data_IF_752038433652
#
_entry.id   IF_752038433652
#
_cell.length_a   1.000
_cell.length_b   1.000
_cell.length_c   1.000
_cell.angle_alpha   90.00
_cell.angle_beta   90.00
_cell.angle_gamma   90.00
#
_symmetry.space_group_name_H-M   'P 1'
#
loop_
_entity.id
_entity.type
_entity.pdbx_description
1 polymer ?
#
# COMPACT_ATOMS: atom_id res chain seq x y z
N UNK A 1 20.45 7.75 -0.56
CA UNK A 1 20.89 8.94 -0.34
C UNK A 1 19.32 9.63 -0.12
N UNK A 2 18.83 9.47 -1.59
CA UNK A 2 17.34 10.05 -2.02
C UNK A 2 16.57 10.03 -0.57
N UNK A 3 16.64 8.86 -0.23
CA UNK A 3 15.29 8.24 0.86
C UNK A 3 15.84 9.11 1.69
N UNK A 4 16.59 8.95 2.56
CA UNK A 4 17.24 9.54 3.72
C UNK A 4 16.99 11.15 3.67
N UNK A 5 17.12 11.60 2.58
CA UNK A 5 16.74 13.15 2.09
C UNK A 5 15.85 13.71 2.14
N UNK A 6 14.48 12.64 1.47
CA UNK A 6 13.20 13.01 1.46
C UNK A 6 12.45 12.45 3.11
N UNK A 7 12.90 11.37 3.35
CA UNK A 7 12.18 11.17 4.69
C UNK A 7 12.48 10.94 6.19
N UNK A 8 14.18 11.56 6.09
CA UNK A 8 14.85 12.03 7.03
C UNK A 8 14.39 10.59 8.30
N UNK A 9 14.70 9.78 8.21
CA UNK A 9 14.56 8.55 8.68
C UNK A 9 15.29 8.91 10.61
N UNK A 10 14.47 8.36 11.23
CA UNK A 10 15.35 8.32 12.81
C UNK A 10 15.64 6.93 13.16
N UNK A 11 15.24 6.12 12.53
CA UNK A 11 15.86 4.71 12.62
C UNK A 11 15.65 4.20 11.02
N UNK A 12 16.94 3.77 10.62
CA UNK A 12 16.72 2.61 9.49
C UNK A 12 17.09 0.92 9.49
N UNK A 13 16.49 0.58 9.04
CA UNK A 13 16.33 -1.26 9.10
C UNK A 13 16.81 -1.94 7.80
N UNK A 14 18.00 -2.14 7.59
CA UNK A 14 18.21 -2.84 6.48
C UNK A 14 18.53 -4.23 7.09
N UNK A 15 17.40 -4.66 5.45
CA UNK A 15 17.07 -6.18 5.55
C UNK A 15 17.72 -6.54 4.45
N UNK A 16 18.52 -7.65 4.73
CA UNK A 16 19.42 -8.28 3.56
C UNK A 16 19.94 -9.59 4.06
N UNK A 17 20.61 -10.08 3.47
CA UNK A 17 21.27 -11.43 3.43
C UNK A 17 22.47 -11.43 3.91
N UNK A 18 23.32 -12.45 4.77
CA UNK A 18 24.52 -12.62 5.43
C UNK A 18 25.50 -12.48 3.80
N UNK A 19 25.38 -12.84 2.82
CA UNK A 19 26.57 -13.10 1.47
C UNK A 19 26.32 -11.35 1.56
N UNK A 20 25.39 -10.33 1.29
CA UNK A 20 25.46 -9.16 0.66
C UNK A 20 26.86 -8.03 1.19
N UNK A 21 27.66 -7.72 0.25
CA UNK A 21 28.35 -7.23 0.81
C UNK A 21 28.34 -5.62 0.54
N UNK A 22 27.27 -5.70 -0.34
CA UNK A 22 26.74 -4.12 -0.85
C UNK A 22 26.27 -3.80 0.29
N UNK A 23 25.26 -4.54 1.10
CA UNK A 23 24.28 -3.83 2.12
C UNK A 23 25.27 -4.01 3.60
N UNK A 24 26.57 -4.44 4.09
CA UNK A 24 27.48 -3.94 4.76
C UNK A 24 28.48 -3.25 4.40
N UNK A 25 28.52 -2.96 3.32
CA UNK A 25 28.79 -1.26 2.70
C UNK A 25 27.84 -0.48 3.35
N UNK A 26 26.68 -0.09 3.01
CA UNK A 26 25.82 0.37 3.48
C UNK A 26 25.67 0.77 4.54
N UNK A 27 25.43 -0.26 5.23
CA UNK A 27 25.34 -0.68 7.07
C UNK A 27 26.12 0.67 7.38
N UNK A 28 27.69 0.29 7.42
CA UNK A 28 29.02 0.91 7.64
C UNK A 28 29.16 2.23 7.61
N UNK A 29 28.60 2.84 6.65
CA UNK A 29 28.31 4.22 5.79
C UNK A 29 26.97 5.02 6.71
N UNK A 30 26.29 4.33 6.71
CA UNK A 30 25.18 4.88 8.16
C UNK A 30 25.53 5.18 9.30
N UNK A 31 26.26 3.91 10.07
CA UNK A 31 26.61 3.66 10.92
C UNK A 31 27.66 5.08 11.53
N UNK A 32 28.68 5.02 10.63
CA UNK A 32 29.97 6.09 10.67
C UNK A 32 29.14 7.29 10.18
N UNK A 33 27.81 7.67 10.01
CA UNK A 33 27.59 8.75 9.65
C UNK A 33 28.23 9.57 8.42
N UNK A 34 28.28 9.29 7.39
CA UNK A 34 29.26 9.62 5.99
C UNK A 34 28.38 10.57 5.05
N UNK A 35 28.25 11.82 5.31
CA UNK A 35 27.32 12.61 4.68
C UNK A 35 27.78 12.84 3.44
N UNK A 36 28.78 12.63 2.99
CA UNK A 36 29.82 12.76 1.62
C UNK A 36 29.11 11.82 0.59
N UNK A 37 28.28 10.69 0.90
CA UNK A 37 27.29 9.05 0.37
C UNK A 37 26.16 9.86 0.30
N UNK A 38 25.25 9.83 1.86
CA UNK A 38 24.41 9.69 2.18
C UNK A 38 23.47 11.17 2.53
N UNK A 39 24.26 12.27 2.02
CA UNK A 39 23.87 13.37 2.90
C UNK A 39 23.75 14.10 4.20
N UNK A 40 23.72 15.22 4.52
CA UNK A 40 23.66 15.48 5.55
C UNK A 40 22.77 15.33 6.94
N UNK A 41 21.73 14.67 6.16
CA UNK A 41 20.72 14.41 6.99
C UNK A 41 20.97 12.91 8.11
N UNK A 42 22.18 12.12 7.34
CA UNK A 42 21.98 11.12 7.84
C UNK A 42 22.86 11.08 9.70
N UNK A 43 23.27 12.13 10.01
CA UNK A 43 23.22 12.84 11.00
C UNK A 43 22.33 12.62 12.15
N UNK A 44 21.57 13.02 11.51
CA UNK A 44 20.01 12.73 12.67
C UNK A 44 19.35 11.20 12.86
N UNK A 45 19.47 10.12 12.00
CA UNK A 45 19.90 8.78 12.32
C UNK A 45 20.05 8.66 13.74
N UNK A 46 18.91 7.99 14.63
CA UNK A 46 19.46 7.32 16.45
C UNK A 46 19.93 6.37 16.09
N UNK A 47 19.31 5.38 15.09
CA UNK A 47 19.38 3.83 14.69
C UNK A 47 19.78 3.31 13.55
N UNK A 48 20.61 2.62 13.07
CA UNK A 48 20.75 2.15 12.17
C UNK A 48 21.40 0.14 12.99
N UNK A 49 20.04 -0.62 12.38
CA UNK A 49 20.12 -2.33 12.56
C UNK A 49 20.38 -3.08 11.18
N UNK A 50 20.42 -4.10 11.29
CA UNK A 50 20.57 -5.07 10.04
C UNK A 50 19.77 -6.03 10.18
N UNK A 51 19.04 -6.49 9.35
CA UNK A 51 17.78 -7.57 9.68
C UNK A 51 18.66 -8.64 8.84
N UNK A 52 18.86 -9.79 9.20
CA UNK A 52 19.78 -10.83 8.09
C UNK A 52 18.10 -11.81 7.80
N UNK A 53 17.97 -12.27 6.94
CA UNK A 53 17.28 -13.31 6.00
C UNK A 53 17.99 -14.49 5.52
N UNK A 54 17.41 -15.35 5.99
CA UNK A 54 18.38 -16.60 5.37
C UNK A 54 18.92 -17.36 4.27
N UNK A 55 17.98 -17.04 3.27
CA UNK A 55 18.10 -17.25 1.88
C UNK A 55 17.30 -16.06 0.57
N UNK A 56 18.09 -15.75 0.30
CA UNK A 56 17.44 -14.62 -0.58
C UNK A 56 16.93 -14.71 -2.05
N UNK A 57 17.16 -16.60 -1.91
CA UNK A 57 16.79 -17.27 -3.52
C UNK A 57 15.92 -18.04 -3.59
N UNK A 58 15.42 -18.71 -2.45
CA UNK A 58 14.52 -19.78 -2.26
C UNK A 58 13.10 -19.08 -1.97
N UNK A 59 11.92 -19.92 -2.59
CA UNK A 59 10.27 -19.72 -2.31
C UNK A 59 9.99 -19.11 -0.72
N UNK A 60 10.92 -19.34 0.34
CA UNK A 60 10.83 -19.20 1.68
C UNK A 60 11.25 -17.35 1.77
N UNK A 61 12.14 -16.76 0.67
CA UNK A 61 12.01 -15.62 1.02
C UNK A 61 11.08 -14.77 1.17
N UNK A 62 9.93 -14.85 0.28
CA UNK A 62 8.71 -14.06 0.44
C UNK A 62 8.31 -13.99 1.92
N UNK A 63 8.33 -15.61 2.70
CA UNK A 63 8.09 -15.43 3.95
C UNK A 63 8.90 -14.89 5.05
N UNK A 64 10.27 -15.44 4.83
CA UNK A 64 11.46 -14.26 5.30
C UNK A 64 11.52 -12.98 5.62
N UNK A 65 10.79 -12.24 4.25
CA UNK A 65 10.53 -10.64 4.81
C UNK A 65 9.40 -10.25 5.59
N UNK A 66 8.58 -11.25 5.39
CA UNK A 66 7.49 -10.54 6.25
C UNK A 66 7.66 -10.51 7.70
N UNK A 67 8.81 -11.87 8.21
CA UNK A 67 8.98 -12.13 9.50
C UNK A 67 10.01 -10.67 9.82
N UNK A 68 10.96 -10.43 8.66
CA UNK A 68 11.78 -9.48 9.10
C UNK A 68 11.07 -7.87 8.98
N UNK A 69 10.06 -7.72 8.71
CA UNK A 69 9.29 -6.54 8.63
C UNK A 69 8.64 -6.28 10.20
N UNK A 70 8.17 -7.34 10.51
CA UNK A 70 7.63 -7.72 11.83
C UNK A 70 8.59 -7.18 12.52
N UNK A 71 9.95 -7.88 12.77
CA UNK A 71 11.10 -7.87 13.67
C UNK A 71 11.71 -6.30 13.31
N UNK A 72 11.57 -5.63 12.13
CA UNK A 72 12.17 -4.20 12.40
C UNK A 72 10.81 -3.45 12.81
N UNK A 73 9.61 -3.42 13.28
CA UNK A 73 8.21 -2.84 13.47
C UNK A 73 8.16 -2.58 14.75
N UNK A 74 8.50 -4.01 15.48
CA UNK A 74 8.64 -4.25 16.87
C UNK A 74 9.88 -3.82 17.29
N UNK A 75 11.16 -3.92 16.67
CA UNK A 75 12.25 -3.20 17.03
C UNK A 75 12.63 -1.76 17.17
N UNK A 76 11.65 -0.72 16.23
CA UNK A 76 11.32 0.57 15.68
C UNK A 76 10.36 1.23 17.16
N UNK A 77 9.61 0.37 17.31
CA UNK A 77 8.09 0.50 18.37
C UNK A 77 9.19 0.70 19.63
N UNK A 78 10.20 -0.16 20.03
CA UNK A 78 10.92 -0.65 21.29
C UNK A 78 11.83 0.74 21.50
N UNK A 79 12.56 1.26 20.66
CA UNK A 79 13.53 2.73 20.17
C UNK A 79 12.93 3.88 20.56
N UNK A 80 11.41 3.78 19.92
CA UNK A 80 10.66 4.92 20.03
C UNK A 80 10.39 5.29 21.31
N UNK A 81 10.06 4.54 22.06
CA UNK A 81 9.56 4.99 23.41
C UNK A 81 8.44 5.35 23.69
N UNK A 82 7.61 5.38 22.63
CA UNK A 82 5.88 5.73 22.82
C UNK A 82 6.02 6.99 22.01
N UNK A 83 7.06 7.13 21.44
CA UNK A 83 6.57 7.68 19.88
C UNK A 83 5.75 7.73 19.10
N UNK A 84 4.98 7.86 18.12
CA UNK A 84 4.34 7.82 17.01
C UNK A 84 5.34 7.64 15.54
N UNK A 85 5.16 6.58 15.08
CA UNK A 85 6.22 5.98 14.16
C UNK A 85 5.47 6.17 12.67
N UNK A 86 5.90 6.90 12.00
CA UNK A 86 5.74 6.36 10.27
C UNK A 86 6.59 5.86 9.57
N UNK A 87 6.09 4.39 8.65
CA UNK A 87 6.56 3.77 8.01
C UNK A 87 7.34 3.27 6.83
N UNK A 88 8.39 3.72 6.14
CA UNK A 88 8.51 3.53 4.84
C UNK A 88 9.31 2.47 4.18
N UNK A 89 8.93 1.95 3.62
CA UNK A 89 9.33 1.00 3.07
C UNK A 89 10.02 1.14 1.12
N UNK A 90 11.82 0.66 1.06
CA UNK A 90 12.38 1.07 -0.06
C UNK A 90 12.08 -0.32 -1.11
N UNK A 91 11.76 -0.61 -2.24
CA UNK A 91 11.61 -1.71 -2.64
C UNK A 91 12.08 -2.01 -3.60
N UNK A 92 13.21 -1.14 -3.88
CA UNK A 92 14.35 -0.92 -5.51
C UNK A 92 15.70 -2.08 -5.16
N UNK A 93 16.03 -2.64 -3.86
CA UNK A 93 17.29 -3.69 -3.30
C UNK A 93 16.85 -4.67 -3.39
N UNK A 94 17.96 -5.66 -3.66
CA UNK A 94 18.16 -7.00 -3.27
C UNK A 94 17.55 -7.88 -4.69
N UNK A 95 17.17 -9.30 -4.33
CA UNK A 95 16.59 -9.98 -5.38
C UNK A 95 15.07 -9.72 -5.47
N UNK A 96 14.67 -10.72 -6.98
CA UNK A 96 13.37 -9.80 -7.52
C UNK A 96 12.75 -10.65 -6.13
N UNK A 97 12.93 -11.83 -5.22
CA UNK A 97 11.42 -12.35 -4.47
C UNK A 97 12.14 -11.39 -3.00
N UNK A 98 13.19 -11.12 -3.09
CA UNK A 98 12.97 -9.90 -1.85
C UNK A 98 12.01 -8.71 -2.09
N UNK A 99 12.12 -8.31 -3.28
CA UNK A 99 11.59 -6.78 -3.82
C UNK A 99 10.30 -7.36 -3.90
N UNK A 100 9.64 -8.35 -4.27
CA UNK A 100 8.24 -8.70 -4.49
C UNK A 100 7.80 -9.62 -2.70
N UNK A 101 8.69 -9.91 -1.85
CA UNK A 101 8.66 -9.91 -0.05
C UNK A 101 8.18 -8.86 0.48
N UNK A 102 9.22 -8.28 0.34
CA UNK A 102 8.92 -6.64 0.95
C UNK A 102 7.89 -5.83 0.35
N UNK A 103 7.07 -5.83 -1.18
CA UNK A 103 5.97 -4.63 -1.17
C UNK A 103 5.13 -5.74 -0.64
N UNK A 104 4.56 -7.37 -0.63
CA UNK A 104 3.81 -7.61 -0.06
C UNK A 104 3.75 -7.34 1.98
N UNK A 105 5.22 -7.44 2.50
CA UNK A 105 5.26 -6.86 3.70
C UNK A 105 4.79 -6.02 4.65
N UNK A 106 5.08 -5.23 3.12
CA UNK A 106 4.73 -3.11 3.49
C UNK A 106 3.26 -3.32 3.53
N UNK A 107 2.53 -3.90 2.47
CA UNK A 107 0.98 -3.99 1.99
C UNK A 107 0.03 -4.38 3.18
N UNK A 108 0.96 -5.97 4.05
CA UNK A 108 0.64 -6.11 4.95
C UNK A 108 0.32 -5.47 6.04
N UNK A 109 1.47 -4.77 6.48
CA UNK A 109 1.55 -3.91 7.45
C UNK A 109 1.68 -2.32 6.90
N UNK A 110 0.43 -2.08 6.71
CA UNK A 110 0.49 -0.72 6.09
C UNK A 110 1.37 0.67 5.99
N UNK A 111 2.39 -0.07 5.12
CA UNK A 111 3.59 0.94 5.39
C UNK A 111 3.65 0.88 3.97
N UNK A 112 3.93 2.64 3.63
CA UNK A 112 3.97 3.83 2.48
C UNK A 112 5.28 2.93 1.74
N UNK A 113 5.42 2.63 0.62
CA UNK A 113 6.47 2.10 0.18
C UNK A 113 6.89 2.76 -1.01
N UNK A 114 7.98 2.72 -1.71
CA UNK A 114 8.82 3.73 -2.43
C UNK A 114 10.11 3.01 -3.38
N UNK A 115 9.94 3.44 -4.62
CA UNK A 115 10.72 3.41 -5.45
C UNK A 115 12.17 4.40 -5.93
N UNK A 116 13.45 3.88 -5.72
CA UNK A 116 14.45 5.02 -6.10
C UNK A 116 14.70 4.14 -7.76
N UNK A 117 14.31 5.54 -8.78
CA UNK A 117 15.01 4.94 -9.98
C UNK A 117 16.04 5.49 -10.38
N UNK A 118 17.27 5.05 -10.54
CA UNK A 118 18.38 5.50 -10.91
C UNK A 118 18.56 5.23 -12.18
N UNK A 119 17.52 5.33 -13.29
CA UNK A 119 17.89 5.04 -14.86
C UNK A 119 17.08 5.91 -15.62
N UNK A 120 16.71 7.62 -15.23
CA UNK A 120 16.44 8.54 -15.41
C UNK A 120 17.58 9.57 -15.75
N UNK A 121 18.26 9.55 -17.12
CA UNK A 121 19.29 10.44 -16.95
C UNK A 121 18.62 12.22 -17.32
N UNK A 122 19.19 12.62 -16.30
CA UNK A 122 18.56 14.41 -16.63
C UNK A 122 17.44 14.78 -15.80
N UNK A 123 16.70 14.30 -14.79
CA UNK A 123 15.69 14.57 -14.30
C UNK A 123 15.58 14.49 -12.62
N UNK A 124 16.75 15.42 -12.26
CA UNK A 124 17.26 15.15 -10.74
C UNK A 124 16.49 16.14 -9.27
N UNK A 125 15.02 15.12 -10.11
CA UNK A 125 13.91 15.76 -9.11
C UNK A 125 13.07 14.85 -9.04
N UNK A 126 13.34 13.51 -9.65
CA UNK A 126 12.11 12.32 -9.42
C UNK A 126 12.59 11.02 -9.24
N UNK A 127 13.85 11.24 -8.21
CA UNK A 127 14.43 9.64 -8.06
C UNK A 127 13.44 8.98 -7.39
N UNK A 128 12.90 9.83 -6.30
CA UNK A 128 11.86 9.05 -5.58
C UNK A 128 10.51 8.98 -6.06
N UNK A 129 9.68 7.87 -6.09
CA UNK A 129 8.42 7.52 -6.37
C UNK A 129 7.72 7.14 -5.49
N UNK A 130 6.92 7.19 -4.85
CA UNK A 130 6.34 6.99 -3.62
C UNK A 130 5.14 6.12 -4.55
N UNK A 131 4.59 5.15 -3.94
CA UNK A 131 3.96 3.80 -4.56
C UNK A 131 2.53 4.09 -4.69
N UNK A 132 1.73 5.49 -4.54
CA UNK A 132 0.56 5.76 -4.11
C UNK A 132 -0.35 4.59 -4.25
N UNK A 133 -0.60 4.44 -5.62
CA UNK A 133 -2.00 2.58 -5.91
C UNK A 133 -1.70 2.17 -4.77
N UNK A 134 -0.27 1.54 -4.74
CA UNK A 134 0.07 0.57 -3.16
C UNK A 134 -0.78 0.85 -1.77
N UNK A 135 -0.03 2.47 -1.23
CA UNK A 135 -0.96 2.83 -0.36
C UNK A 135 -2.27 2.50 -0.23
N UNK A 136 -2.92 3.08 -1.10
CA UNK A 136 -4.48 3.23 -0.91
C UNK A 136 -4.73 1.82 -1.40
N UNK A 137 -4.49 0.86 -2.37
CA UNK A 137 -5.14 -0.15 -2.24
C UNK A 137 -5.12 -1.04 -0.45
N UNK A 138 -3.98 -0.31 0.20
CA UNK A 138 -3.93 -1.19 1.24
C UNK A 138 -4.90 -0.73 2.40
N UNK A 139 -4.63 0.88 2.71
CA UNK A 139 -6.03 1.56 3.08
C UNK A 139 -7.87 1.06 3.27
N UNK A 140 -7.88 0.75 1.42
CA UNK A 140 -9.05 0.04 1.62
C UNK A 140 -9.19 -1.40 1.89
N UNK A 141 -8.15 -2.27 1.21
CA UNK A 141 -7.79 -3.35 2.48
C UNK A 141 -8.29 -3.66 3.70
N UNK A 142 -7.34 -2.78 4.40
CA UNK A 142 -7.83 -2.94 5.98
C UNK A 142 -9.12 -2.03 6.05
N UNK A 143 -9.60 -1.20 5.02
CA UNK A 143 -10.99 -0.84 5.45
C UNK A 143 -12.01 -2.02 5.42
N UNK A 144 -11.98 -2.67 4.29
CA UNK A 144 -12.99 -4.07 4.04
C UNK A 144 -12.24 -5.33 4.93
N UNK A 145 -11.43 -5.37 5.47
CA UNK A 145 -11.14 -6.20 6.49
C UNK A 145 -11.26 -6.05 7.98
N UNK A 146 -11.05 -5.27 8.29
CA UNK A 146 -11.61 -4.65 9.82
C UNK A 146 -13.23 -3.93 9.73
N UNK A 147 -13.82 -3.88 8.16
CA UNK A 147 -15.16 -3.15 8.39
C UNK A 147 -16.37 -3.79 9.11
N UNK A 148 -17.30 -2.94 9.35
CA UNK A 148 -18.48 -3.94 9.92
C UNK A 148 -19.40 -3.97 8.83
N UNK A 149 -20.25 -4.34 8.82
CA UNK A 149 -21.56 -5.06 8.03
C UNK A 149 -21.40 -3.68 7.09
N UNK A 150 -21.98 -2.30 7.43
CA UNK A 150 -21.77 -1.12 6.76
C UNK A 150 -20.77 -1.28 5.38
N UNK A 151 -19.86 -1.99 5.51
CA UNK A 151 -18.86 -1.65 4.25
C UNK A 151 -18.67 -2.66 3.75
N UNK A 152 -19.24 -4.06 3.98
CA UNK A 152 -19.29 -4.67 2.88
C UNK A 152 -20.50 -4.53 1.74
N UNK A 153 -21.46 -3.31 2.65
CA UNK A 153 -22.48 -3.30 1.47
C UNK A 153 -22.03 -2.23 0.55
N UNK A 154 -20.91 -1.54 1.09
CA UNK A 154 -19.91 -0.45 -0.25
C UNK A 154 -19.90 -1.94 -1.17
N UNK A 155 -19.12 -2.69 -1.63
CA UNK A 155 -18.80 -3.66 -2.29
C UNK A 155 -20.27 -3.57 -3.21
N UNK A 156 -21.37 -4.28 -2.94
CA UNK A 156 -22.95 -4.07 -3.55
C UNK A 156 -22.46 -2.71 -4.52
N UNK A 157 -22.43 -1.20 -3.69
CA UNK A 157 -22.67 -0.47 -4.92
C UNK A 157 -21.15 -0.53 -5.84
N UNK A 158 -20.06 -0.99 -5.61
CA UNK A 158 -19.42 -0.71 -6.37
C UNK A 158 -19.31 -2.11 -7.51
N UNK A 159 -19.87 -3.04 -7.04
CA UNK A 159 -20.43 -4.34 -7.96
C UNK A 159 -21.29 -3.44 -8.91
N UNK A 160 -22.29 -3.00 -8.65
CA UNK A 160 -23.64 -2.44 -9.36
C UNK A 160 -22.88 -1.11 -10.62
N UNK A 161 -21.88 -0.44 -9.92
CA UNK A 161 -21.33 0.72 -10.65
C UNK A 161 -20.42 -0.13 -11.71
N UNK A 162 -19.97 -1.03 -11.45
CA UNK A 162 -18.94 -2.21 -12.46
C UNK A 162 -19.45 -2.32 -13.55
N UNK A 163 -20.81 -3.60 -12.97
CA UNK A 163 -22.43 -4.04 -14.04
C UNK A 163 -22.59 -3.41 -14.98
N UNK A 164 -23.18 -2.06 -14.15
CA UNK A 164 -23.06 -0.77 -15.35
C UNK A 164 -22.41 -0.51 -16.77
N UNK A 165 -21.49 -0.05 -15.65
CA UNK A 165 -20.00 0.30 -16.98
C UNK A 165 -20.02 -0.59 -17.98
N UNK A 166 -19.79 -2.08 -17.38
CA UNK A 166 -19.35 -2.86 -18.49
C UNK A 166 -20.72 -3.05 -19.07
N UNK A 167 -22.02 -3.28 -19.15
CA UNK A 167 -23.11 -2.73 -20.14
C UNK A 167 -23.51 -1.64 -20.77
N UNK A 168 -22.12 -0.71 -20.53
CA UNK A 168 -22.73 0.79 -21.51
C UNK A 168 -24.00 1.84 -21.06
N UNK A 169 -24.08 1.28 -19.52
CA UNK A 169 -25.42 1.97 -18.77
C UNK A 169 -24.59 3.58 -17.80
N UNK A 170 -25.58 4.11 -17.89
CA UNK A 170 -25.26 5.86 -17.31
C UNK A 170 -25.51 4.88 -15.24
N UNK A 171 -24.37 5.97 -14.40
CA UNK A 171 -24.63 5.26 -13.73
C UNK A 171 -24.36 6.30 -12.17
N UNK A 172 -26.13 6.74 -12.26
CA UNK A 172 -26.21 7.71 -11.12
C UNK A 172 -27.32 7.39 -9.89
N UNK A 173 -26.98 8.45 -8.85
CA UNK A 173 -28.20 8.00 -7.39
C UNK A 173 -29.37 7.28 -8.02
N UNK A 174 -30.44 8.13 -8.68
CA UNK A 174 -31.42 7.33 -9.21
C UNK A 174 -31.40 5.79 -9.85
N UNK A 175 -30.55 5.89 -10.65
CA UNK A 175 -30.45 4.41 -11.34
C UNK A 175 -29.73 3.42 -10.65
N UNK A 176 -29.35 3.88 -9.78
CA UNK A 176 -28.71 2.78 -8.30
C UNK A 176 -29.84 2.26 -7.35
N UNK A 177 -30.86 3.44 -7.27
CA UNK A 177 -32.30 3.17 -5.94
C UNK A 177 -33.38 2.44 -7.43
N UNK A 178 -33.01 2.27 -8.30
CA UNK A 178 -34.02 1.09 -8.78
C UNK A 178 -33.57 -0.22 -9.16
N UNK A 179 -32.18 -0.33 -8.87
CA UNK A 179 -31.31 -1.99 -8.70
C UNK A 179 -31.28 -2.42 -7.35
N UNK A 180 -31.34 -1.29 -6.68
CA UNK A 180 -30.45 -1.37 -5.05
C UNK A 180 -31.48 -1.65 -4.17
N UNK A 181 -31.63 -2.38 -3.21
CA UNK A 181 -33.07 -2.32 -2.11
C UNK A 181 -32.31 -0.49 -1.45
N UNK A 182 -31.88 0.27 -1.46
CA UNK A 182 -31.24 0.85 -0.50
C UNK A 182 -31.82 2.66 -0.97
N UNK A 183 -31.65 3.76 0.15
CA UNK A 183 -32.24 4.90 -0.37
C UNK A 183 -31.25 6.18 -0.81
N UNK A 184 -31.53 6.76 -1.55
CA UNK A 184 -30.89 7.46 -2.28
C UNK A 184 -29.96 8.38 -1.42
N UNK A 185 -30.20 8.88 0.03
CA UNK A 185 -29.39 9.11 0.84
C UNK A 185 -28.24 7.93 1.08
N UNK A 186 -28.72 6.89 1.15
CA UNK A 186 -27.84 6.27 1.45
C UNK A 186 -26.79 5.28 0.21
N UNK A 187 -26.74 5.70 -0.48
CA UNK A 187 -26.54 5.55 -1.70
C UNK A 187 -25.16 6.97 -1.93
N UNK A 188 -25.57 7.91 -1.94
CA UNK A 188 -24.71 9.17 -1.96
C UNK A 188 -24.04 8.89 -0.68
N UNK A 189 -24.03 8.40 0.45
CA UNK A 189 -23.50 8.59 1.51
C UNK A 189 -21.74 7.41 1.07
N UNK A 190 -22.24 6.13 0.97
CA UNK A 190 -21.89 6.03 0.14
C UNK A 190 -20.29 5.74 -0.67
N UNK A 191 -21.33 6.54 -2.00
CA UNK A 191 -20.57 7.09 -2.66
C UNK A 191 -19.10 8.09 -2.16
N UNK A 192 -19.94 8.68 -1.84
CA UNK A 192 -18.31 9.58 -1.17
C UNK A 192 -18.01 8.85 -0.31
N UNK A 193 -17.82 7.45 0.74
CA UNK A 193 -17.41 7.03 1.41
C UNK A 193 -16.17 6.03 0.00
N UNK A 194 -16.70 5.58 -0.98
CA UNK A 194 -15.48 4.94 -1.71
C UNK A 194 -15.07 5.83 -2.76
N UNK A 195 -15.37 7.32 -2.78
CA UNK A 195 -14.74 8.55 -3.29
C UNK A 195 -13.29 8.58 -2.21
N UNK A 196 -13.61 8.38 -1.47
CA UNK A 196 -12.54 9.20 -0.37
C UNK A 196 -11.46 7.92 -0.20
N UNK A 197 -12.18 6.63 -0.42
CA UNK A 197 -10.95 5.74 -0.83
C UNK A 197 -10.36 5.85 -1.91
N UNK A 198 -10.72 5.78 -2.94
CA UNK A 198 -10.35 6.19 -4.53
C UNK A 198 -10.55 5.10 -5.35
N UNK A 199 -11.90 4.34 -4.70
CA UNK A 199 -12.46 3.52 -5.16
C UNK A 199 -13.61 3.55 -6.64
N UNK A 200 -14.15 4.87 -6.25
CA UNK A 200 -14.91 5.17 -7.22
C UNK A 200 -14.25 6.96 -7.88
N UNK A 201 -15.20 7.59 -8.91
CA UNK A 201 -14.55 8.82 -9.14
C UNK A 201 -16.37 9.31 -8.99
N UNK A 202 -16.18 10.59 -9.10
CA UNK A 202 -17.56 11.01 -9.13
C UNK A 202 -17.33 12.21 -9.68
N UNK A 203 -18.31 12.14 -10.59
CA UNK A 203 -18.53 13.55 -11.76
C UNK A 203 -19.75 14.68 -11.76
N UNK A 204 -19.59 15.71 -12.09
CA UNK A 204 -20.84 16.66 -12.12
C UNK A 204 -21.44 16.64 -10.45
N UNK A 205 -22.25 17.74 -10.66
CA UNK A 205 -22.85 18.42 -9.13
C UNK A 205 -24.39 18.05 -8.97
N UNK A 206 -25.34 18.11 -9.81
CA UNK A 206 -26.63 17.38 -10.22
C UNK A 206 -27.41 17.43 -11.20
N UNK A 207 -27.07 16.11 -11.92
CA UNK A 207 -26.91 14.59 -11.22
C UNK A 207 -25.40 14.47 -11.25
N UNK A 208 -25.03 14.10 -10.16
CA UNK A 208 -23.38 13.25 -10.04
C UNK A 208 -23.68 11.76 -10.49
N UNK A 209 -22.76 11.55 -11.29
CA UNK A 209 -21.75 10.27 -12.14
C UNK A 209 -21.07 9.08 -11.23
N UNK A 210 -21.07 8.30 -11.37
CA UNK A 210 -20.50 7.25 -10.82
C UNK A 210 -19.66 6.72 -11.49
N UNK A 211 -18.26 6.42 -11.45
CA UNK A 211 -17.44 5.46 -12.27
C UNK A 211 -16.49 4.51 -11.36
N UNK A 212 -16.29 3.41 -12.01
CA UNK A 212 -15.16 2.51 -10.82
C UNK A 212 -13.60 3.10 -11.40
N UNK A 213 -12.60 3.19 -10.43
CA UNK A 213 -11.50 3.33 -10.55
C UNK A 213 -10.59 1.84 -10.78
N UNK A 214 -9.55 1.92 -11.48
CA UNK A 214 -8.88 1.05 -11.69
C UNK A 214 -8.58 0.46 -10.38
N UNK A 215 -8.28 1.15 -9.07
CA UNK A 215 -8.51 0.23 -7.61
C UNK A 215 -9.70 -0.35 -7.54
N UNK A 216 -10.52 0.28 -7.67
CA UNK A 216 -11.94 -0.42 -7.51
C UNK A 216 -12.16 -1.67 -8.28
N UNK A 217 -12.44 -1.57 -9.03
CA UNK A 217 -12.04 -2.62 -10.17
C UNK A 217 -11.07 -3.95 -9.50
N UNK A 218 -10.12 -3.47 -9.23
CA UNK A 218 -9.08 -4.71 -8.66
C UNK A 218 -9.52 -4.86 -7.35
N UNK A 219 -10.09 -4.39 -6.12
CA UNK A 219 -10.57 -4.65 -5.04
C UNK A 219 -11.86 -5.17 -5.18
N UNK A 220 -12.95 -5.03 -5.99
CA UNK A 220 -13.73 -5.70 -6.74
C UNK A 220 -13.94 -7.78 -6.93
N UNK A 221 -12.51 -7.49 -7.55
CA UNK A 221 -12.35 -8.65 -8.03
C UNK A 221 -11.97 -9.92 -7.10
N UNK A 222 -11.25 -9.08 -5.87
CA UNK A 222 -10.45 -9.59 -5.26
C UNK A 222 -12.12 -10.27 -3.71
N UNK A 223 -13.51 -9.52 -3.84
CA UNK A 223 -13.83 -9.74 -2.17
C UNK A 223 -15.13 -9.69 -3.41
N UNK A 224 -15.35 -9.82 -4.58
CA UNK A 224 -16.85 -9.93 -5.21
C UNK A 224 -17.47 -11.19 -5.06
N UNK A 225 -16.54 -12.25 -5.12
CA UNK A 225 -17.03 -13.75 -5.23
C UNK A 225 -18.20 -14.27 -3.81
N UNK A 226 -17.97 -13.57 -2.92
CA UNK A 226 -18.27 -13.92 -1.80
C UNK A 226 -19.39 -13.12 -1.49
N UNK A 227 -20.03 -12.38 -2.45
CA UNK A 227 -21.04 -11.62 -2.18
C UNK A 227 -22.35 -11.57 -3.26
N UNK A 228 -22.50 -12.14 -4.05
CA UNK A 228 -23.36 -12.84 -4.95
C UNK A 228 -24.39 -13.80 -3.95
N UNK A 229 -25.24 -13.42 -4.31
CA UNK A 229 -26.98 -13.67 -3.51
C UNK A 229 -26.91 -15.40 -3.75
N UNK A 230 -26.94 -15.89 -4.83
CA UNK A 230 -27.20 -16.65 -5.33
C UNK A 230 -26.31 -18.29 -5.12
N UNK A 231 -24.99 -17.85 -4.25
CA UNK A 231 -24.26 -19.30 -4.02
C UNK A 231 -25.01 -19.54 -2.97
N UNK A 232 -25.97 -19.63 -2.20
CA UNK A 232 -26.74 -20.07 -0.88
C UNK A 232 -28.02 -20.91 -1.89
N UNK A 233 -27.79 -21.80 -3.14
CA UNK A 233 -29.15 -22.42 -3.12
C UNK A 233 -29.04 -23.75 -3.79
N UNK A 234 -28.29 -24.58 -3.46
CA UNK A 234 -28.82 -26.24 -4.28
C UNK A 234 -27.85 -26.56 -2.79
N UNK A 235 -28.29 -26.76 -1.75
CA UNK A 235 -28.62 -28.40 -1.04
C UNK A 235 -29.84 -28.77 -1.21
#
# INVERSE_FOLDING_TARGET
REAIEHYRPQFVFLISNDSSTGAKVVLKHLQDKETKHLGEWVKDIEHVEMILIKDAWSDETVIQMFDAFDQAKKRAHELADGRDLEFYSGVAGGTKLMVIGSALAAINGGISTYYVNKEMPGQSSKLLFEIGFMNQLMESLNWLKHGQYKERNNLRYLAEIVRREDSGEICTTSEMEQTLPFTGRAITSAMRTLGNKGLVEIEGERPQFYSSTVLGRYVLSMFGDENHPDSKGSE
#
